data_IF_395021749807
#
_entry.id   IF_395021749807
#
_cell.length_a   1.000
_cell.length_b   1.000
_cell.length_c   1.000
_cell.angle_alpha   90.00
_cell.angle_beta   90.00
_cell.angle_gamma   90.00
#
_symmetry.space_group_name_H-M   'P 1'
#
loop_
_entity.id
_entity.type
_entity.pdbx_description
1 polymer ?
#
# COMPACT_ATOMS: atom_id res chain seq x y z
N UNK A 1 24.57 6.10 17.15
CA UNK A 1 23.20 5.66 17.97
C UNK A 1 21.85 6.04 17.33
N UNK A 2 20.90 4.94 16.46
CA UNK A 2 19.87 5.24 16.04
C UNK A 2 18.72 4.51 16.90
N UNK A 3 17.81 5.03 17.23
CA UNK A 3 16.94 4.74 17.88
C UNK A 3 15.88 3.46 17.62
N UNK A 4 16.21 2.34 18.42
CA UNK A 4 15.23 1.45 18.13
C UNK A 4 13.63 1.33 17.51
N UNK A 5 13.94 0.44 16.28
CA UNK A 5 12.45 0.30 16.04
C UNK A 5 11.30 -0.18 16.96
N UNK A 6 10.53 1.21 17.42
CA UNK A 6 9.46 1.45 18.58
C UNK A 6 8.40 0.11 17.15
N UNK A 7 8.50 -1.14 18.40
CA UNK A 7 7.47 -2.55 17.70
C UNK A 7 6.06 -1.94 17.62
N UNK A 8 6.02 -1.55 16.49
CA UNK A 8 4.48 -1.21 15.88
C UNK A 8 3.50 -1.78 16.40
N UNK A 9 2.75 -1.97 17.62
CA UNK A 9 1.50 -2.46 18.22
C UNK A 9 0.58 -2.68 17.16
N UNK A 10 0.10 -3.88 17.04
CA UNK A 10 -1.00 -4.48 15.81
C UNK A 10 -2.03 -3.59 16.41
N UNK A 11 -2.60 -3.00 17.37
CA UNK A 11 -3.33 -2.20 17.62
C UNK A 11 -3.25 -0.48 16.38
N UNK A 12 -2.67 -0.18 17.05
CA UNK A 12 -2.15 0.99 15.64
C UNK A 12 -2.18 1.14 13.98
N UNK A 13 -2.10 -0.41 13.83
CA UNK A 13 -1.90 -0.72 11.99
C UNK A 13 -3.36 -0.74 11.86
N UNK A 14 -3.81 -1.63 13.00
CA UNK A 14 -4.92 -1.56 12.65
C UNK A 14 -6.20 -0.18 12.17
N UNK A 15 -6.39 0.51 13.31
CA UNK A 15 -6.67 1.86 13.37
C UNK A 15 -6.21 2.75 11.97
N UNK A 16 -4.73 2.48 11.88
CA UNK A 16 -3.91 3.42 10.95
C UNK A 16 -4.36 3.36 9.68
N UNK A 17 -4.95 1.97 9.27
CA UNK A 17 -5.23 0.88 8.00
C UNK A 17 -6.44 1.56 7.79
N UNK A 18 -7.54 1.29 8.98
CA UNK A 18 -8.55 1.80 8.66
C UNK A 18 -8.92 3.32 8.05
N UNK A 19 -8.16 4.22 8.81
CA UNK A 19 -8.55 5.29 8.79
C UNK A 19 -7.93 5.72 7.21
N UNK A 20 -6.72 4.62 6.63
CA UNK A 20 -6.65 5.20 4.98
C UNK A 20 -7.23 4.26 4.00
N UNK A 21 -7.94 3.26 4.16
CA UNK A 21 -8.74 2.64 3.52
C UNK A 21 -9.99 2.68 3.49
N UNK A 22 -10.53 2.73 4.82
CA UNK A 22 -12.09 2.95 5.23
C UNK A 22 -12.67 1.56 5.77
N UNK A 23 -11.64 0.64 5.68
CA UNK A 23 -11.86 -0.59 5.59
C UNK A 23 -11.27 -1.34 6.78
N UNK A 24 -11.63 -2.13 7.99
CA UNK A 24 -10.94 -2.71 8.73
C UNK A 24 -9.91 -4.05 8.07
N UNK A 25 -9.03 -3.83 8.25
CA UNK A 25 -7.73 -4.65 7.75
C UNK A 25 -7.99 -6.54 7.73
N UNK A 26 -8.08 -7.07 6.79
CA UNK A 26 -8.25 -8.53 6.89
C UNK A 26 -6.76 -9.38 7.14
N UNK A 27 -7.27 -10.43 7.75
CA UNK A 27 -6.00 -11.32 8.63
C UNK A 27 -4.71 -11.22 7.88
N UNK A 28 -4.52 -11.62 6.34
CA UNK A 28 -3.37 -11.63 5.06
C UNK A 28 -2.45 -9.98 5.31
N UNK A 29 -3.79 -8.95 5.41
CA UNK A 29 -2.93 -7.53 5.41
C UNK A 29 -2.02 -7.31 7.02
N UNK A 30 -2.94 -8.15 7.49
CA UNK A 30 -1.81 -7.54 9.41
C UNK A 30 -0.79 -8.77 9.18
N UNK A 31 -1.07 -9.70 8.38
CA UNK A 31 0.22 -10.93 8.15
C UNK A 31 1.13 -10.25 7.61
N UNK A 32 1.45 -9.46 6.17
CA UNK A 32 1.79 -8.82 5.51
C UNK A 32 2.78 -7.53 5.88
N UNK A 33 1.88 -6.93 7.13
CA UNK A 33 2.20 -5.66 7.68
C UNK A 33 3.51 -6.12 8.47
N UNK A 34 2.63 -7.29 10.00
CA UNK A 34 3.82 -7.29 10.91
C UNK A 34 4.91 -8.49 10.69
N UNK A 35 4.34 -9.34 10.09
CA UNK A 35 5.66 -10.48 9.92
C UNK A 35 6.31 -9.92 7.88
N UNK A 36 6.45 -9.14 7.90
CA UNK A 36 7.30 -8.80 6.82
C UNK A 36 7.62 -7.47 6.41
N UNK A 37 6.49 -6.66 6.44
CA UNK A 37 6.82 -5.38 5.74
C UNK A 37 7.37 -3.98 7.18
N UNK A 38 7.06 -4.64 8.06
CA UNK A 38 7.48 -4.10 9.46
C UNK A 38 8.55 -4.31 9.87
N UNK A 39 9.45 -5.38 9.31
CA UNK A 39 10.75 -6.28 9.60
C UNK A 39 11.68 -6.00 8.58
N UNK A 40 11.06 -4.96 7.49
CA UNK A 40 12.16 -4.29 6.02
C UNK A 40 12.09 -5.59 5.50
N UNK A 41 11.34 -6.79 5.49
CA UNK A 41 11.05 -8.00 4.67
C UNK A 41 10.38 -7.80 3.28
N UNK A 42 10.47 -8.57 2.38
CA UNK A 42 9.71 -8.16 1.08
C UNK A 42 9.49 -9.77 0.57
N UNK A 43 7.84 -10.25 0.90
CA UNK A 43 8.03 -11.52 0.42
C UNK A 43 7.88 -11.34 -1.44
N UNK A 44 8.16 -12.95 -1.76
CA UNK A 44 8.78 -13.05 -2.98
C UNK A 44 7.46 -13.53 -3.82
N UNK A 45 6.21 -13.48 -3.01
CA UNK A 45 4.65 -13.64 -3.95
C UNK A 45 3.63 -13.79 -2.56
N UNK A 46 2.96 -12.94 -3.22
CA UNK A 46 1.90 -12.83 -2.32
C UNK A 46 0.81 -13.96 -3.17
N UNK A 47 -0.06 -14.84 -2.80
CA UNK A 47 -1.09 -15.98 -3.49
C UNK A 47 -2.28 -15.30 -2.62
N UNK A 48 -2.62 -15.00 -3.01
CA UNK A 48 -4.21 -14.44 -3.08
C UNK A 48 -5.41 -14.44 -3.87
N UNK A 49 -6.79 -15.03 -3.61
CA UNK A 49 -7.81 -14.91 -4.08
C UNK A 49 -8.22 -13.57 -4.95
N UNK A 50 -8.55 -13.48 -6.52
CA UNK A 50 -9.32 -12.11 -6.95
C UNK A 50 -10.25 -11.58 -5.24
N UNK A 51 -10.37 -10.30 -5.84
CA UNK A 51 -11.33 -9.65 -5.11
C UNK A 51 -11.21 -9.17 -3.34
N UNK A 52 -9.62 -10.09 -3.08
CA UNK A 52 -9.46 -9.93 -1.44
C UNK A 52 -8.97 -8.53 -1.70
N UNK A 53 -8.87 -7.37 -2.23
CA UNK A 53 -8.43 -6.33 -2.16
C UNK A 53 -6.80 -6.07 -2.42
N UNK A 54 -5.99 -6.44 -3.11
CA UNK A 54 -4.76 -6.69 -3.30
C UNK A 54 -3.83 -5.01 -3.55
N UNK A 55 -4.57 -4.34 -3.83
CA UNK A 55 -4.42 -2.65 -4.18
C UNK A 55 -4.26 -2.64 -2.75
N UNK A 56 -4.39 -2.64 -1.49
CA UNK A 56 -4.42 -2.17 -0.15
C UNK A 56 -2.80 -2.66 0.79
N UNK A 57 -1.98 -3.33 -0.45
CA UNK A 57 -0.55 -3.45 -0.19
C UNK A 57 -0.13 -1.91 -0.44
N UNK A 58 -0.48 -1.24 -1.33
CA UNK A 58 0.01 0.41 -1.21
C UNK A 58 -0.27 0.86 0.18
N UNK A 59 -1.33 0.57 0.95
CA UNK A 59 -1.27 1.47 2.20
C UNK A 59 -0.78 0.87 3.03
N UNK A 60 -0.60 -0.59 3.13
CA UNK A 60 0.30 -1.18 3.86
C UNK A 60 1.72 -1.00 4.23
N UNK A 61 2.58 -1.34 2.62
CA UNK A 61 3.90 -0.49 2.41
C UNK A 61 4.33 0.96 2.55
N UNK A 62 3.01 2.16 2.29
CA UNK A 62 2.94 3.12 2.75
C UNK A 62 3.30 3.28 4.48
N UNK A 63 2.07 2.75 4.99
CA UNK A 63 2.44 2.58 6.74
C UNK A 63 3.02 2.17 7.58
N UNK A 64 3.96 0.93 7.00
CA UNK A 64 5.56 0.68 7.25
C UNK A 64 6.89 1.65 6.88
N UNK A 65 6.27 2.27 5.88
CA UNK A 65 7.64 3.05 5.49
C UNK A 65 7.33 3.66 6.55
N UNK A 66 6.63 4.96 7.02
CA UNK A 66 6.17 6.01 7.83
C UNK A 66 6.29 5.68 9.51
N UNK A 67 6.07 4.14 9.34
CA UNK A 67 6.95 4.01 10.70
C UNK A 67 8.05 3.99 11.04
N UNK A 68 8.86 3.80 9.89
CA UNK A 68 10.23 3.48 10.01
C UNK A 68 11.00 2.32 9.29
N UNK A 69 10.16 1.50 8.76
CA UNK A 69 10.08 0.29 8.47
C UNK A 69 11.68 0.49 7.03
N UNK A 70 12.47 -0.54 6.84
CA UNK A 70 13.60 -0.39 5.87
C UNK A 70 12.64 -0.76 4.78
N UNK A 71 12.18 -0.17 4.19
CA UNK A 71 11.04 -0.90 3.05
C UNK A 71 11.79 0.22 1.77
N UNK A 72 11.69 0.14 0.16
CA UNK A 72 12.57 0.64 -0.73
C UNK A 72 11.68 2.06 -0.74
N UNK A 73 11.85 2.78 -0.87
CA UNK A 73 11.31 4.47 -1.11
C UNK A 73 10.08 3.99 -2.45
N UNK A 74 9.79 3.58 -3.36
CA UNK A 74 9.11 3.41 -4.31
C UNK A 74 8.35 1.94 -4.43
N UNK A 75 7.33 2.32 -4.46
CA UNK A 75 6.47 0.74 -4.98
C UNK A 75 5.98 1.33 -6.53
N UNK A 76 6.05 0.22 -7.30
CA UNK A 76 5.96 -0.05 -8.33
C UNK A 76 4.84 -0.85 -9.01
N UNK A 77 3.65 -0.77 -9.10
CA UNK A 77 2.47 -1.52 -8.97
C UNK A 77 1.68 -1.80 -10.65
N UNK A 78 2.35 -2.53 -10.78
CA UNK A 78 2.04 -3.62 -12.63
C UNK A 78 0.65 -4.37 -12.69
N UNK A 79 0.13 -3.61 -13.29
CA UNK A 79 -1.14 -4.60 -13.65
C UNK A 79 -1.57 -4.66 -15.39
N UNK A 80 -2.47 -6.00 -16.06
CA UNK A 80 -2.19 -6.28 -17.31
C UNK A 80 -3.37 -5.15 -17.98
N UNK A 81 -3.99 -4.43 -17.65
CA UNK A 81 -5.20 -3.66 -17.65
C UNK A 81 -5.58 -2.34 -17.60
N UNK A 82 -5.62 -1.38 -18.71
CA UNK A 82 -5.89 -0.29 -18.24
C UNK A 82 -7.08 0.31 -17.19
N UNK A 83 -8.27 -0.06 -17.39
CA UNK A 83 -9.37 -0.43 -16.02
C UNK A 83 -8.51 -0.46 -15.39
N UNK A 84 -7.86 -1.47 -14.64
CA UNK A 84 -7.06 -2.11 -13.29
C UNK A 84 -6.03 -1.11 -12.81
N UNK A 85 -5.45 -0.20 -13.71
CA UNK A 85 -4.68 0.97 -14.17
C UNK A 85 -5.55 1.65 -12.98
N UNK A 86 -6.18 2.17 -13.92
CA UNK A 86 -6.96 3.62 -13.66
C UNK A 86 -7.73 3.31 -11.76
N UNK A 87 -8.71 2.41 -11.44
CA UNK A 87 -8.48 2.07 -10.18
C UNK A 87 -7.46 2.05 -9.28
N UNK A 88 -6.76 1.28 -9.44
CA UNK A 88 -5.74 1.05 -8.79
C UNK A 88 -4.66 2.43 -8.58
N UNK A 89 -4.72 3.44 -9.54
CA UNK A 89 -4.65 5.39 -9.08
C UNK A 89 -5.70 5.74 -8.39
N UNK A 90 -7.03 5.54 -7.95
CA UNK A 90 -8.20 5.78 -7.65
C UNK A 90 -7.96 5.80 -6.24
N UNK A 91 -7.42 4.35 -6.10
CA UNK A 91 -7.40 4.49 -4.66
C UNK A 91 -5.78 4.82 -3.97
N UNK A 92 -4.52 4.43 -5.11
CA UNK A 92 -3.89 5.47 -4.52
C UNK A 92 -3.88 6.79 -4.16
N UNK A 93 -4.57 7.66 -4.95
CA UNK A 93 -4.76 8.61 -4.65
C UNK A 93 -6.10 8.96 -2.80
N UNK A 94 -6.75 7.65 -3.39
CA UNK A 94 -7.56 8.23 -2.14
C UNK A 94 -6.54 8.09 -0.41
N UNK A 95 -6.06 7.60 -0.72
CA UNK A 95 -4.93 6.35 0.08
C UNK A 95 -3.85 8.44 0.52
N UNK A 96 -3.65 8.52 -0.61
CA UNK A 96 -2.75 10.00 -0.58
C UNK A 96 -3.64 11.40 0.40
N UNK A 97 -5.00 11.43 -0.31
CA UNK A 97 -5.55 12.59 0.58
C UNK A 97 -6.06 11.95 2.17
N UNK A 98 -6.21 10.83 2.16
CA UNK A 98 -6.38 10.31 3.67
C UNK A 98 -5.14 10.56 4.13
N UNK A 99 -4.32 9.86 4.01
CA UNK A 99 -3.12 10.49 4.90
C UNK A 99 -2.60 11.85 4.82
N UNK A 100 -2.87 12.79 3.93
CA UNK A 100 -2.32 14.09 4.48
C UNK A 100 -3.90 14.75 5.00
N UNK A 101 -4.77 14.06 5.07
CA UNK A 101 -5.51 15.04 5.89
C UNK A 101 -5.77 14.16 7.05
N UNK A 102 -5.13 13.27 8.10
CA UNK A 102 -5.52 12.18 8.94
C UNK A 102 -4.17 12.38 9.87
N UNK A 103 -2.93 12.54 9.10
CA UNK A 103 -1.68 12.34 9.55
C UNK A 103 -0.87 13.56 8.94
N UNK A 104 -1.43 14.44 8.68
CA UNK A 104 -0.51 15.31 7.36
C UNK A 104 0.94 14.98 6.95
N UNK A 105 0.41 13.51 6.47
CA UNK A 105 1.64 13.23 5.65
C UNK A 105 1.29 13.35 4.28
N UNK A 106 2.23 14.15 3.58
CA UNK A 106 2.06 14.57 2.00
C UNK A 106 3.21 14.28 1.36
N UNK A 107 4.10 12.85 1.87
CA UNK A 107 5.11 12.38 1.15
C UNK A 107 4.69 11.72 0.18
N UNK A 108 3.45 10.98 -0.27
CA UNK A 108 3.26 10.03 -0.99
C UNK A 108 2.99 10.45 -2.27
N UNK A 109 3.77 10.16 -3.05
CA UNK A 109 4.03 11.03 -4.37
C UNK A 109 3.77 9.77 -4.99
N UNK A 110 2.64 9.86 -6.46
CA UNK A 110 1.75 9.40 -7.70
C UNK A 110 1.87 9.86 -8.75
N UNK A 111 2.52 8.75 -9.56
CA UNK A 111 2.47 8.53 -11.10
C UNK A 111 2.18 7.73 -11.54
N UNK A 112 0.55 7.58 -12.90
CA UNK A 112 0.38 6.61 -13.36
C UNK A 112 0.82 6.66 -14.62
N UNK A 113 1.29 6.45 -15.12
CA UNK A 113 1.74 5.52 -16.80
C UNK A 113 0.39 4.29 -17.31
N UNK A 114 0.07 4.97 -18.14
CA UNK A 114 -1.11 3.78 -19.60
C UNK A 114 -0.84 4.10 -20.81
N UNK A 115 -1.16 3.42 -21.40
CA UNK A 115 -0.37 2.99 -22.87
C UNK A 115 -1.61 4.25 -23.68
N UNK A 116 -1.16 5.04 -24.09
CA UNK A 116 -2.09 5.95 -25.25
C UNK A 116 -3.01 5.16 -25.96
N UNK A 117 -1.91 3.78 -26.74
CA UNK A 117 -3.01 3.14 -27.89
C UNK A 117 -3.29 1.71 -27.00
N UNK A 118 -5.05 1.74 -27.44
CA UNK A 118 -5.91 0.39 -27.91
C UNK A 118 -5.19 -0.39 -28.48
N UNK A 119 -4.38 -1.35 -28.80
CA UNK A 119 -4.61 -2.04 -29.92
C UNK A 119 -5.62 -2.53 -30.27
N UNK A 120 -5.87 -1.83 -31.37
CA UNK A 120 -6.95 -2.13 -32.10
C UNK A 120 -6.62 -3.87 -32.27
N UNK A 121 -7.57 -4.56 -32.26
CA UNK A 121 -7.92 -6.43 -32.45
C UNK A 121 -8.24 -6.10 -33.86
N UNK A 122 -7.19 -6.19 -34.89
CA UNK A 122 -7.54 -7.23 -35.86
C UNK A 122 -7.87 -8.02 -35.76
#
# INVERSE_FOLDING_TARGET
>A
MRQGARGVEQPTFKRDFAILTGHQPMPWQRRLYAGWFAEGRIPDALDLPTGLGKTSVMAIWHLARSAGADLPRRLVYVVDRRAVVDQATEEAERIREHARKHFGDDSLKISTLRGRHLDNRE
#
